data_IF_470832572378
#
_entry.id   IF_470832572378
#
_cell.length_a   1.000
_cell.length_b   1.000
_cell.length_c   1.000
_cell.angle_alpha   90.00
_cell.angle_beta   90.00
_cell.angle_gamma   90.00
#
_symmetry.space_group_name_H-M   'P 1'
#
loop_
_entity.id
_entity.type
_entity.pdbx_description
1 polymer ?
#
# COMPACT_ATOMS: atom_id res chain seq x y z
N UNK A 1 -13.67 -9.31 0.85
CA UNK A 1 -13.00 -10.44 -0.13
C UNK A 1 -14.18 -11.41 0.00
N UNK A 2 -14.74 -12.36 1.07
CA UNK A 2 -15.90 -13.02 0.44
C UNK A 2 -17.27 -12.53 0.22
N UNK A 3 -17.47 -11.27 0.44
CA UNK A 3 -18.57 -10.46 -0.30
C UNK A 3 -18.03 -9.94 -2.14
N UNK A 4 -16.98 -10.39 -2.00
CA UNK A 4 -16.85 -10.52 -3.94
C UNK A 4 -16.52 -11.90 -4.13
N UNK A 5 -16.38 -13.32 -3.43
CA UNK A 5 -16.54 -14.45 -4.35
C UNK A 5 -16.01 -15.38 -3.12
N UNK A 6 -16.15 -16.53 -2.27
CA UNK A 6 -15.32 -17.19 -1.13
C UNK A 6 -14.24 -17.59 -1.97
N UNK A 7 -14.07 -18.52 -2.91
CA UNK A 7 -12.88 -18.29 -3.60
C UNK A 7 -11.66 -17.86 -3.41
N UNK A 8 -11.85 -16.40 -3.30
CA UNK A 8 -10.63 -15.76 -2.73
C UNK A 8 -10.01 -15.96 -1.67
N UNK A 9 -10.35 -16.82 -0.69
CA UNK A 9 -10.18 -17.08 0.53
C UNK A 9 -9.58 -18.48 0.61
N UNK A 10 -9.85 -19.54 -0.36
CA UNK A 10 -8.89 -20.61 -0.32
C UNK A 10 -7.95 -20.83 -0.60
N UNK A 11 -7.01 -21.13 0.26
CA UNK A 11 -5.71 -21.64 0.40
C UNK A 11 -5.15 -22.35 -0.82
N UNK A 12 -4.61 -22.10 -1.78
CA UNK A 12 -4.24 -22.98 -2.76
C UNK A 12 -2.50 -23.35 -2.84
N UNK A 13 -1.73 -22.40 -2.16
CA UNK A 13 -0.52 -22.87 -1.89
C UNK A 13 -0.15 -24.40 -1.65
N UNK A 14 -0.46 -24.98 -0.74
CA UNK A 14 -0.47 -26.43 -0.21
C UNK A 14 -0.76 -27.50 -0.74
N UNK A 15 -0.29 -28.53 -1.19
CA UNK A 15 -0.54 -29.86 -1.97
C UNK A 15 -1.59 -30.43 -2.13
N UNK A 16 -2.74 -29.68 -1.73
CA UNK A 16 -4.76 -29.97 -2.02
C UNK A 16 -5.48 -28.94 -2.59
N UNK A 17 -4.73 -28.57 -3.62
CA UNK A 17 -4.77 -27.32 -4.57
C UNK A 17 -6.75 -27.26 -5.26
N UNK A 18 -7.20 -28.48 -5.54
CA UNK A 18 -8.69 -28.40 -6.02
C UNK A 18 -9.47 -28.71 -4.69
N UNK A 19 -9.29 -29.27 -3.54
CA UNK A 19 -10.10 -29.30 -2.70
C UNK A 19 -10.92 -28.06 -1.71
N UNK A 20 -9.70 -27.13 -1.66
CA UNK A 20 -10.24 -25.84 -1.20
C UNK A 20 -11.16 -25.13 -1.61
N UNK A 21 -10.41 -25.53 -3.35
CA UNK A 21 -11.86 -24.51 -4.16
C UNK A 21 -12.92 -25.19 -4.68
N UNK A 22 -12.78 -26.46 -4.67
CA UNK A 22 -14.63 -27.40 -4.44
C UNK A 22 -14.73 -26.69 -3.67
N UNK A 23 -14.46 -26.71 -1.95
CA UNK A 23 -15.17 -26.50 -1.22
C UNK A 23 -15.46 -24.82 -0.89
N UNK A 24 -14.84 -23.73 -1.31
CA UNK A 24 -14.96 -22.95 -1.72
C UNK A 24 -16.51 -22.18 -2.36
N UNK A 25 -16.27 -22.92 -3.34
CA UNK A 25 -17.26 -23.27 -5.06
C UNK A 25 -18.56 -23.54 -4.20
N UNK A 26 -18.88 -24.26 -3.07
CA UNK A 26 -19.85 -25.68 -2.73
C UNK A 26 -19.99 -26.46 -3.35
N UNK A 27 -18.80 -26.71 -4.32
CA UNK A 27 -19.15 -28.78 -4.37
C UNK A 27 -18.47 -29.50 -3.61
N UNK A 28 -19.04 -30.52 -3.86
CA UNK A 28 -18.82 -31.67 -2.70
C UNK A 28 -17.14 -32.74 -3.38
N UNK A 29 -16.78 -32.34 -1.82
CA UNK A 29 -15.44 -33.14 -1.57
C UNK A 29 -15.28 -34.31 -1.42
N UNK A 30 -14.91 -35.24 -1.78
CA UNK A 30 -14.69 -36.53 -2.15
C UNK A 30 -13.07 -37.22 -1.23
N UNK A 31 -12.26 -36.22 -0.82
CA UNK A 31 -11.23 -36.41 -0.37
C UNK A 31 -11.22 -37.26 0.99
N UNK A 32 -10.86 -38.73 1.29
CA UNK A 32 -10.76 -38.68 3.00
C UNK A 32 -10.04 -38.00 3.77
N UNK A 33 -10.83 -37.17 4.88
CA UNK A 33 -10.04 -36.57 5.80
C UNK A 33 -9.69 -34.92 5.67
N UNK A 34 -10.69 -34.59 4.78
CA UNK A 34 -10.82 -33.17 4.36
C UNK A 34 -10.88 -32.34 5.39
N UNK A 35 -10.02 -31.38 5.65
CA UNK A 35 -9.93 -29.85 6.34
C UNK A 35 -10.37 -29.12 5.47
N UNK A 36 -11.22 -28.07 5.91
CA UNK A 36 -11.24 -27.06 4.87
C UNK A 36 -9.81 -25.89 5.71
N UNK A 37 -9.51 -24.83 5.08
CA UNK A 37 -8.41 -24.29 5.42
C UNK A 37 -8.48 -22.89 4.55
N UNK A 38 -8.77 -21.66 5.16
CA UNK A 38 -8.62 -20.45 4.45
C UNK A 38 -7.15 -19.89 4.32
N UNK A 39 -6.76 -18.89 3.36
CA UNK A 39 -5.15 -18.09 3.21
C UNK A 39 -5.16 -17.53 4.22
N UNK A 40 -4.00 -17.26 5.31
CA UNK A 40 -3.35 -16.14 6.09
C UNK A 40 -3.72 -15.16 5.92
N UNK A 41 -4.17 -14.88 7.11
CA UNK A 41 -4.50 -12.74 7.20
C UNK A 41 -3.59 -12.14 6.02
N UNK A 42 -1.93 -12.06 6.13
CA UNK A 42 -1.41 -11.41 5.08
C UNK A 42 -1.62 -11.88 4.06
N UNK A 43 -2.00 -12.95 3.08
CA UNK A 43 -2.49 -12.89 2.64
C UNK A 43 -3.47 -12.47 2.26
N UNK A 44 -5.07 -12.56 2.72
CA UNK A 44 -5.91 -11.54 2.77
C UNK A 44 -5.76 -10.07 2.38
N UNK A 45 -4.98 -9.48 3.00
CA UNK A 45 -4.87 -8.23 2.77
C UNK A 45 -3.68 -8.47 1.39
N UNK A 46 -3.17 -8.48 1.43
CA UNK A 46 -2.39 -8.62 -0.02
C UNK A 46 -3.27 -8.59 -1.13
N UNK A 47 -3.77 -9.30 -1.49
CA UNK A 47 -4.73 -9.97 -2.50
C UNK A 47 -5.88 -8.37 -2.31
N UNK A 48 -6.52 -8.22 -1.34
CA UNK A 48 -7.37 -7.19 -0.78
C UNK A 48 -6.67 -5.75 -1.56
N UNK A 49 -4.86 -5.54 -1.51
CA UNK A 49 -4.31 -4.16 -2.38
C UNK A 49 -4.57 -4.24 -3.67
N UNK A 50 -4.61 -5.58 -4.45
CA UNK A 50 -4.90 -6.15 -5.49
C UNK A 50 -6.26 -5.80 -6.41
N UNK A 51 -7.55 -6.28 -5.58
CA UNK A 51 -8.53 -5.88 -5.68
C UNK A 51 -9.42 -4.31 -5.49
N UNK A 52 -8.70 -4.03 -4.62
CA UNK A 52 -9.15 -2.43 -4.51
C UNK A 52 -8.35 -1.16 -4.23
N UNK A 53 -8.20 -0.73 -5.26
CA UNK A 53 -7.35 0.43 -5.52
C UNK A 53 -6.98 1.44 -4.50
N UNK A 54 -8.15 1.59 -3.65
CA UNK A 54 -8.05 2.84 -2.27
C UNK A 54 -7.13 1.73 -1.46
N UNK A 55 -7.27 0.54 -0.89
CA UNK A 55 -6.49 -0.36 -0.32
C UNK A 55 -4.89 -0.01 -0.68
N UNK A 56 -4.40 0.62 -0.18
CA UNK A 56 -2.61 0.77 -0.33
C UNK A 56 -1.52 -0.11 0.02
N UNK A 57 -0.15 -0.24 -0.07
CA UNK A 57 0.66 -0.99 0.31
C UNK A 57 0.99 -0.72 1.54
N UNK A 58 1.08 0.75 1.92
CA UNK A 58 1.17 1.05 3.10
C UNK A 58 -0.15 0.88 4.02
N UNK A 59 -1.14 0.62 3.64
CA UNK A 59 -2.43 0.16 4.54
C UNK A 59 -2.30 -1.52 4.89
N UNK A 60 -1.41 -2.26 3.80
CA UNK A 60 -1.48 -3.51 4.36
C UNK A 60 -0.07 -3.70 4.77
N UNK A 61 0.91 -2.69 5.37
CA UNK A 61 1.85 -2.82 5.88
C UNK A 61 1.86 -2.56 6.96
N UNK A 62 0.82 -1.76 8.00
CA UNK A 62 0.25 -1.50 8.67
C UNK A 62 -0.72 -2.81 9.47
N UNK A 63 -1.66 -2.80 8.31
CA UNK A 63 -2.99 -4.10 9.16
C UNK A 63 -1.83 -5.27 9.44
N UNK A 64 -0.68 -5.73 8.85
CA UNK A 64 0.46 -6.94 8.63
C UNK A 64 0.62 -6.75 10.44
N UNK A 65 1.60 -5.42 10.25
CA UNK A 65 2.05 -4.89 11.35
C UNK A 65 1.21 -5.39 12.89
N UNK A 66 0.17 -4.14 12.84
CA UNK A 66 -0.89 -4.35 14.23
C UNK A 66 -1.67 -6.04 14.20
N UNK A 67 -1.57 -6.84 12.98
CA UNK A 67 -1.95 -8.19 13.33
C UNK A 67 -1.22 -8.99 14.31
N UNK A 68 0.40 -8.43 13.99
CA UNK A 68 1.69 -9.33 14.55
C UNK A 68 1.35 -9.19 15.89
N UNK A 69 1.12 -7.54 16.24
CA UNK A 69 1.02 -7.03 17.60
C UNK A 69 0.06 -7.86 18.71
N UNK A 70 -1.37 -7.73 18.04
CA UNK A 70 -2.37 -8.66 18.43
C UNK A 70 -2.31 -9.93 18.94
N UNK A 71 -1.83 -10.62 17.66
CA UNK A 71 -1.16 -12.42 18.17
C UNK A 71 -0.02 -12.11 18.76
N UNK A 72 0.91 -11.55 18.96
CA UNK A 72 1.91 -11.80 20.16
C UNK A 72 1.03 -11.15 21.59
N UNK A 73 0.31 -10.57 21.52
CA UNK A 73 -0.51 -9.85 22.74
C UNK A 73 -0.89 -11.60 23.24
N UNK A 74 -2.14 -11.90 22.20
CA UNK A 74 -3.14 -12.99 22.71
C UNK A 74 -2.26 -14.28 22.67
N UNK A 75 -1.19 -14.61 22.03
CA UNK A 75 -0.56 -15.68 21.98
C UNK A 75 0.65 -15.85 23.12
N UNK A 76 1.46 -14.66 23.10
CA UNK A 76 2.56 -14.46 24.10
C UNK A 76 2.53 -13.95 25.06
N UNK A 77 1.34 -13.54 25.80
CA UNK A 77 0.96 -12.31 26.93
C UNK A 77 2.01 -11.09 27.14
N UNK A 78 2.51 -10.61 25.82
CA UNK A 78 3.34 -9.75 25.73
C UNK A 78 2.32 -8.03 25.83
N UNK A 79 2.83 -7.18 25.87
CA UNK A 79 2.02 -6.12 25.97
C UNK A 79 2.54 -4.87 24.66
N UNK A 80 2.28 -5.22 23.64
CA UNK A 80 3.17 -4.58 22.61
C UNK A 80 2.72 -3.44 22.02
N UNK A 81 1.50 -3.00 22.72
CA UNK A 81 1.33 -1.71 22.37
C UNK A 81 1.81 -0.89 23.65
N UNK A 82 1.95 -1.26 24.91
CA UNK A 82 2.31 -0.48 26.09
C UNK A 82 3.15 0.52 25.66
N UNK A 83 4.36 0.65 25.03
CA UNK A 83 5.04 1.77 24.71
C UNK A 83 4.76 2.72 23.47
N UNK A 84 3.88 2.34 22.89
CA UNK A 84 2.85 2.91 21.65
C UNK A 84 1.66 3.88 21.94
N UNK A 85 1.97 5.28 21.88
CA UNK A 85 1.07 6.27 21.72
C UNK A 85 0.31 5.71 20.70
N UNK A 86 -0.93 5.70 21.35
CA UNK A 86 -2.60 5.72 20.58
C UNK A 86 -2.59 6.71 19.41
N UNK A 87 -2.15 8.18 19.70
CA UNK A 87 -2.34 8.36 18.34
C UNK A 87 -1.53 8.24 17.47
N UNK A 88 -0.40 7.32 17.53
CA UNK A 88 0.80 6.86 16.57
C UNK A 88 -0.28 5.76 15.82
N UNK A 89 -1.18 4.88 16.35
CA UNK A 89 -2.08 3.77 15.52
C UNK A 89 -3.11 3.84 15.42
N UNK A 90 -4.34 4.59 16.22
CA UNK A 90 -5.18 4.61 16.23
C UNK A 90 -6.15 4.91 14.77
N UNK A 91 -5.41 6.39 14.38
CA UNK A 91 -6.15 6.98 12.74
C UNK A 91 -6.00 6.31 11.92
N UNK A 92 -4.58 5.16 11.56
CA UNK A 92 -4.90 4.47 10.81
C UNK A 92 -5.15 3.45 10.67
N UNK A 93 -5.65 2.96 12.24
CA UNK A 93 -6.28 1.66 12.07
C UNK A 93 -7.90 1.80 11.72
N UNK A 94 -8.45 3.21 12.37
CA UNK A 94 -9.73 3.27 11.98
C UNK A 94 -9.88 4.10 10.20
N UNK A 95 -8.63 3.98 9.88
CA UNK A 95 -8.48 4.12 8.28
C UNK A 95 -8.76 3.33 7.68
N UNK A 96 -8.01 2.45 7.70
CA UNK A 96 -8.06 0.56 7.30
C UNK A 96 -9.53 -0.02 7.17
N UNK A 97 -10.07 0.49 8.33
CA UNK A 97 -11.40 -0.34 8.85
C UNK A 97 -12.73 -0.10 7.80
N UNK A 98 -12.14 1.81 7.69
CA UNK A 98 -13.04 2.17 7.18
C UNK A 98 -12.99 2.47 5.27
N UNK A 99 -11.83 2.02 4.90
CA UNK A 99 -11.56 1.43 3.37
C UNK A 99 -11.82 0.15 3.08
N UNK A 100 -11.93 -0.96 4.40
CA UNK A 100 -12.61 -2.56 3.96
C UNK A 100 -13.71 -2.31 3.74
N UNK A 101 -14.54 -1.36 5.39
CA UNK A 101 -15.84 -1.32 5.59
C UNK A 101 -16.48 -0.85 3.90
N UNK A 102 -15.85 0.24 3.68
CA UNK A 102 -16.19 0.65 2.57
C UNK A 102 -16.46 -0.11 1.08
N UNK A 103 -15.43 -1.34 1.19
CA UNK A 103 -15.68 -2.44 0.07
C UNK A 103 -17.17 -3.31 -0.19
N UNK A 104 -18.10 -3.17 1.40
CA UNK A 104 -18.76 -4.00 1.26
C UNK A 104 -20.08 -2.71 1.78
N UNK A 105 -19.93 -1.82 0.90
CA UNK A 105 -21.20 -1.15 1.49
C UNK A 105 -21.41 -0.61 2.92
N UNK A 106 -20.65 -0.85 3.63
CA UNK A 106 -20.52 -0.46 5.29
C UNK A 106 -19.71 0.99 5.20
N UNK A 107 -20.20 1.85 6.98
CA UNK A 107 -19.73 2.49 7.09
C UNK A 107 -19.16 2.28 8.90
N UNK A 108 -18.37 3.38 9.35
CA UNK A 108 -17.74 2.86 10.63
C UNK A 108 -18.62 3.05 11.81
N UNK A 109 -19.82 3.87 11.52
CA UNK A 109 -20.93 3.75 12.57
C UNK A 109 -21.16 2.11 12.51
N UNK A 110 -21.36 1.68 11.66
CA UNK A 110 -22.14 -0.04 11.60
C UNK A 110 -21.31 -1.19 12.13
N UNK A 111 -19.76 -0.64 12.36
CA UNK A 111 -18.98 -1.34 13.07
C UNK A 111 -18.79 -1.24 14.69
N UNK A 112 -18.79 0.58 15.14
CA UNK A 112 -18.29 1.04 15.86
C UNK A 112 -19.36 2.04 16.69
N UNK A 113 -20.60 1.94 15.96
CA UNK A 113 -21.91 3.22 16.82
C UNK A 113 -21.14 3.87 16.24
N UNK A 114 -22.50 5.01 16.70
CA UNK A 114 -22.38 6.71 16.37
C UNK A 114 -20.87 7.68 16.98
N UNK A 115 -20.93 7.49 18.15
CA UNK A 115 -20.05 8.12 18.80
C UNK A 115 -18.53 7.63 18.41
N UNK A 116 -18.00 6.83 18.60
CA UNK A 116 -16.62 5.80 18.15
C UNK A 116 -16.44 6.69 16.73
N UNK A 117 -17.50 6.32 16.01
CA UNK A 117 -17.11 6.57 14.22
C UNK A 117 -16.81 7.99 14.35
N UNK A 118 -17.85 8.90 14.74
CA UNK A 118 -17.13 10.18 14.72
C UNK A 118 -16.41 10.48 15.29
N UNK A 119 -15.54 9.69 16.39
CA UNK A 119 -14.37 10.13 17.07
C UNK A 119 -13.50 9.72 15.31
N UNK A 120 -13.72 8.45 15.31
CA UNK A 120 -12.62 7.87 14.27
C UNK A 120 -12.44 8.63 12.89
N UNK A 121 -13.33 9.19 12.38
CA UNK A 121 -13.26 10.42 11.34
C UNK A 121 -13.07 11.32 11.76
N UNK A 122 -12.99 12.27 12.92
CA UNK A 122 -11.77 12.85 13.03
C UNK A 122 -10.13 12.99 13.45
N UNK A 123 -9.80 11.60 14.13
CA UNK A 123 -8.68 11.19 14.05
C UNK A 123 -8.33 10.73 12.16
N UNK A 124 -8.92 10.42 11.38
CA UNK A 124 -8.62 10.03 10.28
C UNK A 124 -8.11 11.27 9.59
N UNK A 125 -9.02 12.39 9.62
CA UNK A 125 -8.57 13.93 8.90
C UNK A 125 -7.57 14.52 9.57
N UNK A 126 -7.64 14.55 11.35
CA UNK A 126 -6.38 15.14 11.58
C UNK A 126 -5.14 14.02 11.35
N UNK A 127 -4.96 12.97 11.14
CA UNK A 127 -4.23 12.24 10.85
C UNK A 127 -3.45 12.64 9.50
N UNK A 128 -4.29 12.83 8.61
CA UNK A 128 -4.02 13.06 6.87
C UNK A 128 -3.90 14.95 6.89
N UNK A 129 -4.38 15.93 7.66
CA UNK A 129 -3.69 17.08 7.49
C UNK A 129 -1.86 17.12 8.31
N UNK A 130 -1.95 16.58 9.28
CA UNK A 130 -0.28 16.04 10.58
C UNK A 130 0.46 15.48 8.96
N UNK A 131 -0.16 13.99 8.57
CA UNK A 131 0.62 13.93 7.16
C UNK A 131 0.84 15.14 5.97
N UNK A 132 0.04 15.51 5.81
CA UNK A 132 0.34 16.63 4.59
C UNK A 132 1.45 17.84 5.30
N UNK A 133 1.45 18.00 6.33
CA UNK A 133 1.82 19.25 7.06
C UNK A 133 3.32 18.49 6.96
N UNK A 134 3.45 17.65 7.85
CA UNK A 134 5.01 16.86 7.58
C UNK A 134 5.36 16.43 6.44
N UNK A 135 4.84 16.51 4.99
CA UNK A 135 5.84 16.58 3.64
C UNK A 135 5.98 17.78 3.62
N UNK A 136 4.94 18.59 3.61
CA UNK A 136 5.26 20.05 3.42
C UNK A 136 6.96 20.61 4.31
N UNK A 137 6.75 20.28 5.17
CA UNK A 137 7.88 20.76 5.85
C UNK A 137 8.80 20.26 5.47
N UNK A 138 9.36 18.82 5.59
CA UNK A 138 10.50 18.07 4.40
C UNK A 138 10.60 18.76 2.91
N UNK A 139 9.95 19.08 2.73
CA UNK A 139 9.93 20.33 0.99
C UNK A 139 10.76 21.25 1.68
N UNK A 140 9.84 21.52 2.34
CA UNK A 140 10.67 23.37 2.60
C UNK A 140 12.12 23.20 3.38
N UNK A 141 12.12 22.40 4.23
CA UNK A 141 13.44 22.04 4.52
C UNK A 141 14.51 21.74 3.73
N UNK A 142 14.44 21.30 3.03
CA UNK A 142 15.12 20.54 1.59
C UNK A 142 15.45 21.74 0.73
N UNK A 143 14.19 22.56 0.49
CA UNK A 143 14.42 23.34 -0.19
C UNK A 143 14.97 24.90 0.08
N UNK A 144 15.16 24.95 1.21
CA UNK A 144 16.26 25.82 2.42
C UNK A 144 17.46 25.46 2.07
N UNK A 145 17.52 24.16 2.61
CA UNK A 145 19.05 23.28 2.42
C UNK A 145 19.39 23.29 0.85
N UNK A 146 19.12 23.63 -0.63
CA UNK A 146 19.14 23.95 -1.44
C UNK A 146 19.17 25.47 -1.37
N UNK A 147 18.64 26.26 -0.93
CA UNK A 147 18.87 27.29 -0.78
C UNK A 147 20.26 28.73 -0.49
N UNK A 148 20.82 27.74 0.23
CA UNK A 148 22.01 27.73 0.98
C UNK A 148 22.68 27.66 0.43
N UNK A 149 22.74 26.99 -0.95
CA UNK A 149 24.18 26.19 -1.54
C UNK A 149 24.71 27.62 -2.16
N UNK A 150 25.91 27.68 -3.08
CA UNK A 150 26.35 28.77 -3.56
C UNK A 150 25.61 27.61 -5.13
N UNK A 151 25.48 29.46 -6.33
CA UNK A 151 25.26 29.71 -7.34
C UNK A 151 25.79 28.29 -8.03
N UNK A 152 27.28 28.55 -7.80
CA UNK A 152 28.18 27.64 -8.55
C UNK A 152 27.92 26.15 -8.25
N UNK A 153 27.67 25.55 -7.00
CA UNK A 153 27.37 23.99 -6.55
C UNK A 153 25.83 23.67 -7.13
N UNK A 154 24.72 24.65 -6.90
CA UNK A 154 23.54 24.56 -7.87
C UNK A 154 23.12 23.87 -9.16
N UNK A 155 24.12 24.73 -9.94
CA UNK A 155 24.56 24.73 -11.57
C UNK A 155 24.69 23.39 -11.69
N UNK A 156 25.93 22.77 -10.45
CA UNK A 156 26.86 21.36 -10.87
C UNK A 156 25.79 20.62 -10.90
N UNK A 157 24.91 21.20 -9.62
CA UNK A 157 24.24 19.62 -9.20
C UNK A 157 22.65 19.53 -10.17
N UNK A 158 22.23 20.50 -10.51
CA UNK A 158 21.11 20.69 -11.32
C UNK A 158 21.15 20.21 -12.68
N UNK A 159 22.95 20.04 -13.42
CA UNK A 159 23.31 19.72 -14.32
C UNK A 159 23.57 18.01 -14.06
N UNK A 160 24.19 17.74 -12.97
CA UNK A 160 24.15 16.46 -12.56
C UNK A 160 22.87 15.64 -12.49
N UNK A 161 21.58 16.53 -11.94
CA UNK A 161 20.53 15.50 -12.05
C UNK A 161 19.99 15.32 -13.22
N UNK A 162 20.46 16.53 -14.14
CA UNK A 162 19.47 16.46 -15.89
C UNK A 162 20.65 15.39 -16.30
N UNK A 163 21.45 14.41 -15.63
CA UNK A 163 22.57 13.47 -16.69
C UNK A 163 21.79 12.59 -15.82
N UNK A 164 21.76 12.40 -14.66
CA UNK A 164 21.09 11.37 -14.20
C UNK A 164 19.47 11.04 -14.48
N UNK A 165 18.24 11.64 -14.28
CA UNK A 165 17.17 11.65 -14.54
C UNK A 165 16.88 11.50 -15.88
N UNK A 166 17.18 10.47 -16.80
CA UNK A 166 16.97 9.93 -17.91
C UNK A 166 15.89 8.74 -18.06
N UNK A 167 14.72 9.01 -18.70
CA UNK A 167 13.33 8.96 -19.07
C UNK A 167 13.58 7.25 -18.92
N UNK A 168 14.70 6.67 -19.47
CA UNK A 168 14.96 5.11 -19.69
C UNK A 168 14.95 4.74 -18.23
N UNK A 169 15.40 5.14 -16.63
CA UNK A 169 15.23 4.46 -15.86
C UNK A 169 13.85 5.11 -14.86
N UNK A 170 12.79 6.33 -14.77
CA UNK A 170 11.63 6.48 -14.07
C UNK A 170 10.96 7.56 -15.22
N UNK A 171 9.88 7.66 -14.25
CA UNK A 171 8.92 9.38 -14.78
C UNK A 171 9.82 9.91 -13.89
N UNK A 172 10.19 11.58 -15.33
CA UNK A 172 10.93 12.17 -15.11
C UNK A 172 10.17 13.13 -14.52
N UNK A 173 9.98 14.05 -13.48
CA UNK A 173 9.41 14.98 -13.04
C UNK A 173 10.08 15.85 -12.42
N UNK A 174 9.44 17.37 -11.89
CA UNK A 174 9.85 18.25 -11.26
C UNK A 174 10.04 18.36 -9.62
N UNK A 175 11.45 18.74 -9.50
CA UNK A 175 11.45 18.35 -7.87
C UNK A 175 10.56 18.85 -7.22
N UNK A 176 9.62 19.02 -6.43
CA UNK A 176 9.20 20.59 -5.37
C UNK A 176 10.34 21.02 -4.75
N UNK A 177 11.34 20.60 -4.39
CA UNK A 177 12.36 21.30 -3.67
C UNK A 177 13.34 22.18 -4.09
N UNK A 178 13.56 21.83 -5.22
CA UNK A 178 14.99 21.81 -6.06
C UNK A 178 14.68 22.53 -7.39
N UNK A 179 13.29 21.99 -7.82
CA UNK A 179 13.18 22.30 -9.19
C UNK A 179 13.82 21.82 -10.48
N UNK A 180 15.09 21.13 -9.85
CA UNK A 180 15.77 20.15 -10.82
C UNK A 180 14.73 18.82 -11.34
N UNK A 181 15.71 18.60 -12.10
CA UNK A 181 15.07 17.19 -12.65
C UNK A 181 15.38 15.92 -12.07
N UNK A 182 14.10 15.55 -11.88
CA UNK A 182 14.01 13.96 -10.93
C UNK A 182 13.64 13.10 -11.63
N UNK A 183 13.93 11.63 -10.88
CA UNK A 183 13.22 10.56 -11.38
C UNK A 183 12.34 9.81 -9.97
N UNK A 184 10.70 9.84 -10.57
CA UNK A 184 9.51 9.53 -9.65
C UNK A 184 9.98 7.39 -10.26
N UNK A 185 10.04 6.53 -9.16
CA UNK A 185 9.91 4.97 -9.37
C UNK A 185 8.58 4.66 -8.51
N UNK A 186 7.52 4.34 -9.41
CA UNK A 186 6.29 3.41 -8.77
C UNK A 186 6.47 2.25 -9.56
N UNK A 187 5.87 1.36 -8.48
CA UNK A 187 5.44 -0.33 -8.92
C UNK A 187 4.22 0.36 -9.72
N UNK A 188 4.15 -0.58 -10.98
CA UNK A 188 2.83 -0.44 -11.82
C UNK A 188 1.54 -1.02 -10.68
N UNK A 189 0.33 -0.29 -10.63
CA UNK A 189 -0.59 -0.83 -9.91
C UNK A 189 -1.98 -0.75 -10.98
N UNK A 190 -1.90 -1.92 -12.00
CA UNK A 190 -2.72 -2.75 -12.84
C UNK A 190 -2.62 -2.91 -14.01
N UNK A 191 -3.67 -2.71 -15.24
CA UNK A 191 -3.34 -3.09 -16.65
C UNK A 191 -2.57 -1.91 -17.16
N UNK A 192 -1.06 -1.96 -17.67
CA UNK A 192 0.09 -0.96 -18.33
C UNK A 192 -0.70 -0.75 -19.31
N UNK A 193 -1.55 0.37 -19.64
CA UNK A 193 -1.48 1.06 -21.15
C UNK A 193 -0.43 1.37 -21.54
N UNK A 194 -0.01 0.62 -22.55
CA UNK A 194 1.43 1.44 -23.74
C UNK A 194 0.94 1.71 -24.62
N UNK A 195 1.10 2.98 -24.33
CA UNK A 195 0.99 4.27 -25.82
C UNK A 195 2.12 4.07 -26.55
N UNK A 196 1.93 3.49 -27.88
CA UNK A 196 2.74 3.61 -28.98
C UNK A 196 3.09 4.93 -29.59
N UNK A 197 4.59 5.05 -29.07
CA UNK A 197 4.63 6.86 -30.15
C UNK A 197 4.92 6.51 -31.30
N UNK A 198 4.38 6.22 -32.78
CA UNK A 198 4.90 5.90 -33.95
C UNK A 198 5.93 7.30 -33.87
N UNK A 199 7.43 6.49 -34.45
CA UNK A 199 8.41 6.88 -34.94
C UNK A 199 9.05 5.90 -35.38
N UNK A 200 9.51 6.24 -37.05
CA UNK A 200 10.06 5.13 -37.69
C UNK A 200 11.27 4.29 -37.15
N UNK A 201 11.67 3.16 -37.04
CA UNK A 201 13.07 2.37 -36.64
C UNK A 201 13.01 1.34 -35.35
N UNK A 202 12.96 0.32 -35.98
CA UNK A 202 13.99 -0.44 -35.31
C UNK A 202 12.94 -1.09 -33.66
N UNK A 203 12.13 -2.08 -33.07
CA UNK A 203 11.94 -2.27 -31.98
C UNK A 203 13.20 -3.21 -31.31
N UNK A 204 13.09 -2.34 -29.98
CA UNK A 204 13.83 -2.77 -29.21
C UNK A 204 13.08 -3.16 -27.49
N UNK A 205 12.37 -4.18 -27.96
CA UNK A 205 11.54 -4.87 -26.72
C UNK A 205 12.91 -5.06 -25.43
N UNK A 206 12.76 -3.83 -24.19
CA UNK A 206 13.36 -4.04 -23.08
C UNK A 206 12.52 -4.26 -22.46
N UNK A 207 12.42 -5.48 -21.72
CA UNK A 207 11.24 -5.90 -20.08
C UNK A 207 12.30 -4.90 -19.56
N UNK A 208 11.96 -4.26 -18.49
CA UNK A 208 12.85 -3.68 -16.98
C UNK A 208 13.08 -5.13 -16.59
N UNK A 209 14.09 -5.68 -16.10
CA UNK A 209 14.46 -6.41 -15.27
C UNK A 209 14.41 -5.74 -13.54
N UNK A 210 14.41 -6.42 -13.11
CA UNK A 210 14.63 -6.37 -11.55
C UNK A 210 15.70 -5.14 -11.15
N UNK A 211 15.38 -4.50 -10.18
CA UNK A 211 16.82 -3.56 -9.28
C UNK A 211 16.08 -3.16 -8.23
N UNK A 212 16.92 -4.15 -6.94
CA UNK A 212 16.61 -3.55 -5.51
C UNK A 212 15.90 -2.57 -5.28
#
# INVERSE_FOLDING_TARGET
>A
MANVHPSLLADIEKNGIPYQLYFALGLPVKEPRFFSKSIPISQVFYRLSKLFEKFTSDDVNFCNKHMDRRNSEVHTGKIPFDDISDISWQPQFYKACKILLETMDMRLIDLFGEEEADIAERLIVINDDKNASKIKSVVETHKKSWQDKSEDERQRLSQKATIWATEEKGHRVKCPACESNSLVFGEPVGEVKITLRRRHGYFTTRVPAKCI
#
